data_IF_964218616352
#
_entry.id   IF_964218616352
#
_cell.length_a   1.000
_cell.length_b   1.000
_cell.length_c   1.000
_cell.angle_alpha   90.00
_cell.angle_beta   90.00
_cell.angle_gamma   90.00
#
_symmetry.space_group_name_H-M   'P 1'
#
loop_
_entity.id
_entity.type
_entity.pdbx_description
1 polymer ?
#
# COMPACT_ATOMS: atom_id res chain seq x y z
N UNK A 1 21.60 -11.23 -21.31
CA UNK A 1 20.87 -11.25 -20.54
C UNK A 1 21.34 -11.69 -19.48
N UNK A 2 20.89 -11.82 -18.47
CA UNK A 2 21.41 -12.26 -17.17
C UNK A 2 20.12 -13.73 -16.85
N UNK A 3 21.02 -14.91 -16.66
CA UNK A 3 19.59 -16.20 -16.52
C UNK A 3 19.44 -16.19 -15.24
N UNK A 4 18.85 -14.96 -14.46
CA UNK A 4 18.33 -15.01 -13.14
C UNK A 4 16.80 -15.58 -12.70
N UNK A 5 16.65 -16.05 -11.42
CA UNK A 5 15.68 -16.66 -11.08
C UNK A 5 15.40 -15.97 -9.94
N UNK A 6 13.91 -15.79 -9.97
CA UNK A 6 13.02 -15.48 -8.74
C UNK A 6 12.26 -16.13 -8.30
N UNK A 7 12.02 -16.63 -7.70
CA UNK A 7 10.66 -17.53 -6.54
C UNK A 7 10.04 -16.20 -5.75
N UNK A 8 8.89 -15.74 -5.91
CA UNK A 8 7.58 -15.04 -5.15
C UNK A 8 6.93 -15.68 -4.31
N UNK A 9 6.33 -15.59 -3.09
CA UNK A 9 5.73 -16.12 -2.20
C UNK A 9 4.65 -15.14 -1.77
N UNK A 10 3.46 -15.03 -2.46
CA UNK A 10 2.63 -14.11 -1.59
C UNK A 10 1.35 -15.01 -1.05
N UNK A 11 0.92 -14.03 -0.03
CA UNK A 11 -0.47 -14.48 0.84
C UNK A 11 -1.45 -14.37 0.56
N UNK A 12 -1.78 -13.78 -1.04
CA UNK A 12 -3.10 -13.52 -1.56
C UNK A 12 -2.45 -13.77 -3.21
N UNK A 13 -3.54 -14.26 -3.73
CA UNK A 13 -3.20 -13.34 -5.14
C UNK A 13 -3.08 -11.88 -5.74
N UNK A 14 -2.01 -11.35 -6.22
CA UNK A 14 -2.09 -10.11 -6.39
C UNK A 14 -2.67 -9.50 -7.43
N UNK A 15 -4.04 -9.87 -7.71
CA UNK A 15 -5.07 -9.44 -8.36
C UNK A 15 -6.87 -9.84 -8.28
N UNK A 16 -7.44 -8.97 -8.36
CA UNK A 16 -7.14 -7.44 -9.62
C UNK A 16 -6.47 -6.56 -9.20
N UNK A 17 -6.10 -5.25 -9.97
CA UNK A 17 -5.62 -4.84 -9.77
C UNK A 17 -6.31 -3.24 -8.64
N UNK A 18 -7.23 -3.46 -8.05
CA UNK A 18 -7.91 -2.67 -7.52
C UNK A 18 -8.02 -2.21 -5.85
N UNK A 19 -6.79 -2.65 -5.51
CA UNK A 19 -5.97 -2.29 -4.36
C UNK A 19 -4.80 -2.06 -4.15
N UNK A 20 -4.31 -1.26 -3.22
CA UNK A 20 -3.11 -0.94 -3.00
C UNK A 20 -1.80 -2.26 -2.77
N UNK A 21 -2.50 -2.85 -1.62
CA UNK A 21 -1.67 -4.39 -2.01
C UNK A 21 -1.04 -4.98 -2.96
N UNK A 22 -2.29 -4.85 -3.88
CA UNK A 22 -1.94 -6.21 -5.15
C UNK A 22 -1.43 -5.02 -6.01
N UNK A 23 -1.75 -3.84 -6.22
CA UNK A 23 -0.91 -2.68 -7.03
C UNK A 23 0.83 -3.06 -6.79
N UNK A 24 1.31 -2.89 -5.27
CA UNK A 24 2.16 -3.11 -4.89
C UNK A 24 3.21 -4.20 -5.25
N UNK A 25 2.76 -5.52 -5.18
CA UNK A 25 3.09 -6.55 -5.32
C UNK A 25 3.57 -6.91 -7.09
N UNK A 26 1.98 -6.47 -7.65
CA UNK A 26 2.03 -6.70 -9.12
C UNK A 26 3.63 -5.02 -9.59
N UNK A 27 3.63 -4.18 -9.08
CA UNK A 27 4.77 -3.74 -9.76
C UNK A 27 5.93 -4.49 -9.22
N UNK A 28 6.46 -5.34 -8.54
CA UNK A 28 7.53 -5.71 -8.12
C UNK A 28 7.29 -6.81 -9.58
N UNK A 29 6.68 -7.86 -8.82
CA UNK A 29 6.80 -8.82 -10.37
C UNK A 29 6.57 -8.71 -11.67
N UNK A 30 6.04 -7.35 -12.22
CA UNK A 30 5.94 -7.32 -13.36
C UNK A 30 7.92 -6.52 -13.33
N UNK A 31 8.42 -5.59 -12.06
CA UNK A 31 9.71 -5.39 -12.55
C UNK A 31 10.74 -6.03 -12.70
N UNK A 32 10.68 -7.52 -11.81
CA UNK A 32 11.38 -8.29 -12.44
C UNK A 32 11.51 -9.07 -13.84
N UNK A 33 10.30 -8.98 -13.81
CA UNK A 33 10.12 -9.33 -15.31
C UNK A 33 10.72 -8.93 -16.35
N UNK A 34 10.33 -7.88 -16.30
CA UNK A 34 10.48 -6.53 -17.35
C UNK A 34 12.29 -6.11 -17.49
N UNK A 35 12.97 -6.67 -15.89
CA UNK A 35 14.01 -6.49 -16.19
C UNK A 35 14.97 -8.02 -17.02
N UNK A 36 13.94 -9.32 -17.09
CA UNK A 36 14.57 -10.32 -17.99
C UNK A 36 14.65 -11.49 -17.24
N UNK A 37 13.94 -11.14 -15.89
CA UNK A 37 14.42 -12.37 -14.66
C UNK A 37 13.34 -13.41 -15.16
N UNK A 38 13.33 -14.85 -15.12
CA UNK A 38 12.43 -15.18 -14.88
C UNK A 38 11.68 -15.66 -13.28
N UNK A 39 10.85 -15.24 -13.47
CA UNK A 39 9.90 -15.26 -12.27
C UNK A 39 8.90 -16.30 -11.79
N UNK A 40 9.17 -16.79 -11.09
CA UNK A 40 8.14 -18.14 -10.62
C UNK A 40 6.94 -17.41 -9.14
N UNK A 41 5.56 -17.45 -9.69
CA UNK A 41 4.93 -16.94 -8.30
C UNK A 41 3.98 -18.35 -7.87
N UNK A 42 4.48 -18.25 -6.79
CA UNK A 42 3.42 -19.15 -5.72
C UNK A 42 2.87 -18.23 -5.29
N UNK A 43 1.19 -18.28 -5.37
CA UNK A 43 0.44 -17.82 -4.24
C UNK A 43 -0.34 -18.29 -3.33
N UNK A 44 -1.24 -18.00 -2.13
CA UNK A 44 -2.49 -18.49 -1.73
C UNK A 44 -3.57 -18.19 -2.35
N UNK A 45 -4.42 -18.43 -2.43
CA UNK A 45 -5.79 -18.34 -3.02
C UNK A 45 -7.08 -18.30 -1.63
N UNK A 46 -7.37 -17.13 -1.03
CA UNK A 46 -7.21 -17.22 0.18
C UNK A 46 -8.69 -17.51 0.16
N UNK A 47 -10.01 -17.57 0.91
CA UNK A 47 -11.71 -17.41 1.16
C UNK A 47 -11.64 -16.26 1.15
N UNK A 48 -11.01 -15.47 1.60
CA UNK A 48 -11.25 -13.78 1.85
C UNK A 48 -10.82 -12.89 0.35
N UNK A 49 -9.81 -13.79 -0.22
CA UNK A 49 -9.58 -12.80 -1.74
C UNK A 49 -9.43 -13.93 -2.63
N UNK A 50 -10.71 -14.60 -2.79
CA UNK A 50 -10.31 -15.87 -3.73
C UNK A 50 -10.29 -15.24 -5.38
N UNK A 51 -9.71 -15.41 -6.10
CA UNK A 51 -9.84 -14.96 -7.53
C UNK A 51 -10.39 -15.80 -8.28
N UNK A 52 -11.38 -16.13 -9.23
CA UNK A 52 -11.42 -17.27 -10.03
C UNK A 52 -10.21 -17.44 -10.99
N UNK A 53 -9.56 -19.03 -11.41
CA UNK A 53 -8.24 -19.55 -12.71
C UNK A 53 -8.84 -18.32 -13.62
N UNK A 54 -9.81 -18.14 -14.15
CA UNK A 54 -10.40 -17.75 -15.79
C UNK A 54 -9.75 -16.39 -15.92
N UNK A 55 -9.82 -15.67 -14.52
CA UNK A 55 -9.70 -14.08 -14.52
C UNK A 55 -8.06 -13.36 -14.81
N UNK A 56 -7.24 -14.33 -14.78
CA UNK A 56 -6.22 -14.29 -14.88
C UNK A 56 -5.69 -14.31 -16.23
N UNK A 57 -5.00 -12.87 -16.75
CA UNK A 57 -4.68 -12.28 -17.65
C UNK A 57 -3.49 -11.19 -17.25
N UNK A 58 -3.08 -10.63 -18.86
CA UNK A 58 -1.71 -10.19 -18.79
C UNK A 58 -0.09 -10.39 -18.42
N UNK A 59 0.53 -9.71 -17.55
CA UNK A 59 1.42 -10.46 -16.98
C UNK A 59 1.68 -12.02 -16.29
N UNK A 60 0.50 -12.37 -15.68
CA UNK A 60 0.55 -13.50 -14.97
C UNK A 60 0.47 -14.82 -16.29
N UNK A 61 0.42 -14.36 -17.23
CA UNK A 61 0.47 -15.73 -18.54
C UNK A 61 1.99 -15.67 -19.12
N UNK A 62 2.83 -14.45 -19.08
CA UNK A 62 4.05 -14.54 -19.69
C UNK A 62 5.23 -14.52 -18.32
N UNK A 63 4.88 -14.39 -16.89
CA UNK A 63 6.06 -15.28 -16.00
C UNK A 63 6.35 -16.29 -16.40
N UNK A 64 7.37 -16.41 -16.01
CA UNK A 64 8.14 -17.94 -16.16
C UNK A 64 6.67 -19.77 -15.70
N UNK A 65 6.28 -19.36 -14.86
CA UNK A 65 5.27 -20.04 -13.84
C UNK A 65 4.28 -19.05 -12.88
N UNK A 66 3.01 -19.66 -12.92
CA UNK A 66 2.73 -18.65 -11.69
C UNK A 66 1.60 -20.29 -11.56
N UNK A 67 1.51 -20.68 -9.81
CA UNK A 67 1.08 -21.38 -9.11
C UNK A 67 0.16 -20.78 -8.30
N UNK A 68 -0.89 -21.78 -7.69
CA UNK A 68 -1.76 -20.76 -6.60
C UNK A 68 -1.84 -22.78 -5.43
N UNK A 69 -2.29 -22.11 -4.47
CA UNK A 69 -2.39 -22.75 -3.27
C UNK A 69 -4.04 -22.52 -2.36
N UNK A 70 -5.35 -23.37 -3.05
CA UNK A 70 -6.51 -22.17 -2.45
C UNK A 70 -6.55 -22.97 -0.96
N UNK A 71 -6.69 -21.95 -0.09
CA UNK A 71 -6.75 -22.00 1.22
C UNK A 71 -7.82 -21.85 1.94
N UNK A 72 -8.21 -22.39 2.95
CA UNK A 72 -9.33 -21.22 4.12
C UNK A 72 -8.59 -20.91 5.02
N UNK A 73 -8.77 -19.45 4.93
CA UNK A 73 -7.99 -19.15 6.16
C UNK A 73 -9.23 -17.74 7.02
N UNK A 74 -10.21 -18.93 6.76
CA UNK A 74 -11.63 -18.46 8.12
C UNK A 74 -10.95 -18.35 9.45
N UNK A 75 -11.61 -17.23 10.33
CA UNK A 75 -11.47 -17.38 11.50
C UNK A 75 -12.83 -18.10 12.86
N UNK A 76 -11.89 -19.14 12.83
CA UNK A 76 -12.53 -20.31 13.91
C UNK A 76 -12.47 -19.70 15.26
N UNK A 77 -13.98 -19.52 16.01
CA UNK A 77 -13.79 -18.69 16.54
C UNK A 77 -12.71 -19.61 18.06
N UNK A 78 -12.82 -20.91 18.25
CA UNK A 78 -12.65 -22.08 19.14
C UNK A 78 -10.76 -22.61 18.91
N UNK A 79 -10.05 -22.11 17.80
CA UNK A 79 -8.97 -22.31 17.67
C UNK A 79 -8.31 -20.71 18.48
N UNK A 80 -8.96 -19.28 18.14
CA UNK A 80 -8.42 -18.10 19.10
C UNK A 80 -8.73 -18.44 20.19
N UNK A 81 -9.07 -19.28 20.84
CA UNK A 81 -9.46 -19.63 22.47
C UNK A 81 -8.27 -20.67 22.96
N UNK A 82 -8.01 -21.54 21.63
CA UNK A 82 -7.17 -22.39 22.06
C UNK A 82 -6.00 -21.51 22.26
N UNK A 83 -5.28 -21.55 20.91
CA UNK A 83 -4.09 -20.86 21.01
C UNK A 83 -3.70 -19.56 21.98
N UNK A 84 -4.67 -19.24 22.21
CA UNK A 84 -4.72 -17.70 23.11
C UNK A 84 -4.11 -18.53 24.68
N UNK A 85 -4.80 -19.71 24.84
CA UNK A 85 -4.44 -20.68 26.07
C UNK A 85 -3.08 -21.14 26.17
N UNK A 86 -2.56 -21.86 24.91
CA UNK A 86 -1.49 -22.82 25.00
C UNK A 86 -0.43 -22.53 24.11
N UNK A 87 -0.68 -21.72 23.00
CA UNK A 87 0.97 -21.49 22.32
C UNK A 87 1.45 -20.03 22.53
N UNK A 88 2.82 -20.21 22.21
CA UNK A 88 3.49 -18.59 22.44
C UNK A 88 3.77 -18.17 21.29
N UNK A 89 2.68 -18.90 19.73
CA UNK A 89 3.11 -17.85 18.48
C UNK A 89 1.84 -17.30 18.51
N UNK A 90 1.64 -16.31 17.94
CA UNK A 90 0.15 -15.69 17.44
C UNK A 90 -0.52 -16.47 16.45
N UNK A 91 -1.87 -16.79 16.88
CA UNK A 91 -2.63 -17.25 16.32
C UNK A 91 -3.04 -16.86 14.82
N UNK A 92 -2.16 -16.03 14.32
CA UNK A 92 -3.00 -15.22 12.91
C UNK A 92 -1.42 -15.39 12.02
N UNK A 93 -0.24 -15.93 12.51
CA UNK A 93 1.27 -16.46 11.90
C UNK A 93 0.85 -18.01 11.72
N UNK A 94 0.09 -19.12 12.66
CA UNK A 94 -0.08 -20.63 12.09
C UNK A 94 -1.02 -20.54 11.34
N UNK A 95 -2.14 -19.78 11.06
CA UNK A 95 -3.10 -19.59 10.36
C UNK A 95 -2.73 -19.83 8.91
N UNK A 96 -1.47 -18.73 8.05
CA UNK A 96 -0.61 -19.06 6.92
C UNK A 96 0.22 -20.14 6.95
N UNK A 97 0.33 -21.43 8.03
CA UNK A 97 1.25 -22.43 7.29
C UNK A 97 0.03 -23.68 7.52
N UNK A 98 0.63 -23.81 6.05
CA UNK A 98 -0.10 -25.21 5.66
C UNK A 98 0.83 -26.06 4.50
N UNK A 99 0.78 -26.92 4.94
CA UNK A 99 2.00 -28.27 4.70
C UNK A 99 2.06 -28.16 3.20
N UNK A 100 0.85 -28.48 2.78
CA UNK A 100 0.59 -28.48 1.29
C UNK A 100 0.97 -27.66 0.45
N UNK A 101 1.28 -26.38 0.96
CA UNK A 101 2.32 -25.11 0.60
C UNK A 101 3.50 -25.26 0.59
N UNK A 102 4.08 -25.42 1.59
CA UNK A 102 5.33 -25.86 2.14
C UNK A 102 6.07 -27.09 1.00
N UNK A 103 5.10 -28.22 0.95
CA UNK A 103 5.61 -29.04 -0.34
C UNK A 103 6.18 -28.84 -1.35
N UNK A 104 4.75 -28.02 -1.82
CA UNK A 104 4.95 -27.11 -3.12
C UNK A 104 6.37 -25.87 -3.24
N UNK A 105 6.46 -24.75 -1.76
CA UNK A 105 7.52 -24.43 -1.94
C UNK A 105 8.83 -25.30 -2.20
N UNK A 106 8.65 -26.72 -1.37
CA UNK A 106 10.01 -27.80 -2.16
C UNK A 106 10.23 -27.84 -3.04
N UNK A 107 9.21 -27.80 -3.90
CA UNK A 107 9.07 -28.76 -5.11
C UNK A 107 9.89 -27.76 -5.96
N UNK A 108 9.66 -26.47 -6.19
CA UNK A 108 9.71 -25.21 -6.68
C UNK A 108 11.70 -25.11 -6.30
N UNK A 109 11.39 -25.08 -4.84
CA UNK A 109 13.25 -25.03 -4.83
C UNK A 109 13.54 -26.08 -5.51
N UNK A 110 13.34 -27.29 -5.71
CA UNK A 110 14.29 -28.64 -6.12
C UNK A 110 14.51 -28.05 -7.44
N UNK A 111 13.20 -28.06 -8.32
CA UNK A 111 13.00 -28.17 -9.98
C UNK A 111 13.94 -26.35 -10.33
N UNK A 112 12.86 -25.49 -10.19
CA UNK A 112 13.52 -24.47 -10.62
C UNK A 112 14.47 -23.72 -10.01
N UNK A 113 14.78 -24.05 -8.92
CA UNK A 113 16.43 -23.47 -8.28
C UNK A 113 16.50 -21.81 -8.68
N UNK A 114 15.37 -21.24 -7.77
CA UNK A 114 15.95 -19.86 -7.93
C UNK A 114 16.94 -19.32 -7.34
N UNK A 115 17.78 -18.39 -7.65
CA UNK A 115 18.75 -17.57 -7.00
C UNK A 115 18.02 -16.64 -6.11
N UNK A 116 16.85 -15.87 -6.47
CA UNK A 116 16.30 -15.08 -5.10
C UNK A 116 15.08 -16.33 -4.83
N UNK A 117 14.76 -15.64 -3.17
CA UNK A 117 13.41 -16.04 -3.10
C UNK A 117 13.19 -14.98 -1.95
N UNK A 118 11.69 -14.25 -2.75
CA UNK A 118 11.09 -13.00 -1.96
C UNK A 118 9.79 -13.55 -1.48
N UNK A 119 9.58 -13.46 -0.20
CA UNK A 119 8.44 -13.62 0.40
C UNK A 119 7.72 -11.88 0.94
N UNK A 120 6.82 -12.06 0.50
CA UNK A 120 5.36 -10.93 0.81
C UNK A 120 4.65 -10.86 1.82
N UNK A 121 4.81 -10.13 2.57
CA UNK A 121 4.54 -10.26 4.22
C UNK A 121 5.16 -11.35 5.11
N UNK A 122 4.97 -10.62 6.73
CA UNK A 122 5.51 -11.47 7.25
C UNK A 122 4.78 -12.77 7.61
N UNK A 123 4.11 -13.07 7.12
CA UNK A 123 3.12 -13.72 7.53
C UNK A 123 3.45 -15.14 7.06
N UNK A 124 4.39 -15.23 5.96
CA UNK A 124 4.68 -16.25 4.96
C UNK A 124 6.25 -16.86 5.91
N UNK A 125 6.58 -15.56 6.67
CA UNK A 125 7.83 -15.94 6.87
C UNK A 125 8.02 -17.12 7.84
N UNK A 126 7.05 -17.79 8.37
CA UNK A 126 6.84 -18.96 8.32
C UNK A 126 7.53 -20.48 8.16
N UNK A 127 7.27 -20.11 6.61
CA UNK A 127 8.11 -21.23 5.98
C UNK A 127 9.86 -21.33 5.68
N UNK A 128 10.26 -19.95 6.44
CA UNK A 128 11.47 -19.62 6.21
C UNK A 128 12.50 -20.77 6.82
N UNK A 129 12.31 -22.26 7.36
CA UNK A 129 12.61 -23.37 7.66
C UNK A 129 12.73 -24.17 6.74
N UNK A 130 11.81 -24.31 5.81
CA UNK A 130 11.91 -25.21 4.93
C UNK A 130 12.70 -24.26 3.48
N UNK A 131 12.37 -23.37 3.33
CA UNK A 131 13.44 -22.60 2.21
C UNK A 131 15.04 -22.57 2.51
N UNK A 132 15.34 -22.58 3.91
CA UNK A 132 16.80 -22.59 4.51
C UNK A 132 17.03 -23.80 3.96
N UNK A 133 16.60 -24.64 4.74
CA UNK A 133 16.77 -26.07 4.20
C UNK A 133 16.85 -26.87 2.83
N UNK A 134 16.39 -26.15 2.18
CA UNK A 134 15.77 -26.68 0.83
C UNK A 134 16.84 -25.61 -0.48
N UNK A 135 17.57 -24.55 -0.39
CA UNK A 135 17.84 -23.48 -0.68
C UNK A 135 18.80 -22.48 -0.33
N UNK A 136 20.20 -22.15 -0.97
CA UNK A 136 21.08 -21.26 -0.97
C UNK A 136 20.62 -20.42 -1.62
N UNK A 137 19.53 -19.94 -1.93
CA UNK A 137 19.07 -18.74 -2.45
C UNK A 137 18.91 -17.56 -2.16
N UNK A 138 18.89 -16.43 -2.30
CA UNK A 138 19.45 -14.89 -1.49
C UNK A 138 17.64 -14.64 -0.81
N UNK A 139 17.61 -15.01 0.47
CA UNK A 139 16.17 -14.77 1.13
C UNK A 139 15.88 -13.10 1.15
N UNK A 140 15.28 -12.74 0.60
CA UNK A 140 14.28 -11.27 0.46
C UNK A 140 12.97 -11.28 1.24
N UNK A 141 12.96 -10.59 2.56
CA UNK A 141 11.48 -10.17 3.20
C UNK A 141 11.35 -8.78 2.61
N UNK A 142 9.81 -9.19 1.49
CA UNK A 142 9.07 -7.41 1.95
C UNK A 142 8.20 -7.12 2.57
N UNK A 143 8.27 -6.25 3.13
CA UNK A 143 7.17 -6.06 4.51
C UNK A 143 6.41 -5.07 3.93
N UNK A 144 5.14 -5.05 3.93
CA UNK A 144 3.95 -4.58 3.74
C UNK A 144 3.38 -3.23 4.82
N UNK A 145 3.63 -3.92 6.11
CA UNK A 145 3.43 -3.51 6.85
C UNK A 145 4.45 -3.65 8.08
N UNK A 146 4.12 -3.26 9.41
CA UNK A 146 4.66 -3.90 10.75
C UNK A 146 3.86 -3.85 11.38
N UNK A 147 3.19 -5.34 11.48
CA UNK A 147 1.75 -5.79 11.63
C UNK A 147 1.52 -5.30 13.38
N UNK A 148 2.55 -6.13 14.29
CA UNK A 148 2.37 -5.65 15.53
C UNK A 148 1.79 -4.06 15.93
N UNK A 149 2.05 -2.43 15.08
CA UNK A 149 2.23 -1.61 15.38
C UNK A 149 0.37 -1.78 15.06
N UNK A 150 -0.21 -2.23 14.43
CA UNK A 150 -1.60 -2.16 13.64
C UNK A 150 -2.61 -2.95 15.03
N UNK A 151 -1.95 -4.19 15.65
CA UNK A 151 -2.61 -4.74 16.89
C UNK A 151 -2.47 -3.97 18.24
N UNK A 152 -1.39 -3.49 17.96
CA UNK A 152 -1.50 -1.75 19.14
C UNK A 152 -2.04 -0.64 19.06
N UNK A 153 -2.18 0.16 18.01
CA UNK A 153 -3.36 0.73 17.59
C UNK A 153 -4.85 0.63 17.91
N UNK A 154 -4.62 -1.17 17.63
CA UNK A 154 -6.20 -1.81 17.95
C UNK A 154 -6.45 -1.87 19.23
N UNK A 155 -5.55 -1.99 20.27
CA UNK A 155 -5.96 -1.79 21.41
C UNK A 155 -5.85 -0.66 21.74
N UNK A 156 -5.21 0.92 21.82
CA UNK A 156 -4.53 1.76 22.01
C UNK A 156 -6.85 1.95 21.81
N UNK A 157 -7.65 2.11 20.82
CA UNK A 157 -8.18 1.97 20.42
C UNK A 157 -9.85 1.19 21.16
N UNK A 158 -9.40 -0.03 22.05
CA UNK A 158 -10.27 -0.84 22.41
C UNK A 158 -10.88 -0.13 23.59
N UNK A 159 -12.45 0.24 23.33
CA UNK A 159 -13.11 0.43 24.58
C UNK A 159 -13.55 -0.85 25.83
N UNK A 160 -13.20 -1.82 25.62
CA UNK A 160 -13.65 -3.46 26.06
C UNK A 160 -12.34 -3.30 27.10
N UNK A 161 -12.14 -4.01 28.46
CA UNK A 161 -11.57 -3.80 28.50
C UNK A 161 -10.37 -5.11 28.08
N UNK A 162 -11.32 -6.16 28.33
CA UNK A 162 -10.85 -8.04 28.11
C UNK A 162 -10.31 -7.82 26.51
N UNK A 163 -10.99 -7.53 25.62
CA UNK A 163 -11.02 -7.11 24.14
C UNK A 163 -9.19 -6.47 24.16
N UNK A 164 -8.99 -5.46 24.96
CA UNK A 164 -7.98 -4.53 24.91
C UNK A 164 -6.60 -5.51 25.54
N UNK A 165 -6.89 -6.20 26.27
CA UNK A 165 -5.92 -6.66 27.09
C UNK A 165 -5.28 -8.01 25.66
N UNK A 166 -6.50 -8.81 25.27
CA UNK A 166 -6.42 -9.98 24.46
C UNK A 166 -5.33 -8.79 23.29
N UNK A 167 -5.98 -7.61 22.41
CA UNK A 167 -4.85 -7.33 21.65
C UNK A 167 -3.76 -6.79 22.22
N UNK A 168 -3.72 -6.14 23.24
CA UNK A 168 -1.77 -6.28 23.75
C UNK A 168 -1.40 -7.20 23.63
N UNK A 169 -1.60 -8.27 24.13
CA UNK A 169 -1.42 -9.82 24.41
C UNK A 169 -0.74 -10.20 22.88
N UNK A 170 -1.70 -9.70 21.90
CA UNK A 170 -1.27 -10.09 20.07
C UNK A 170 -0.45 -9.26 19.96
N UNK A 171 -0.33 -7.92 20.16
CA UNK A 171 0.81 -7.10 19.85
C UNK A 171 2.20 -7.64 20.40
N UNK A 172 2.63 -7.75 21.85
CA UNK A 172 3.74 -8.63 22.15
C UNK A 172 4.17 -10.15 21.34
N UNK A 173 3.34 -11.29 21.03
CA UNK A 173 3.59 -11.74 20.58
C UNK A 173 4.01 -11.68 19.18
N UNK A 174 3.49 -10.78 18.64
CA UNK A 174 3.53 -10.64 16.69
C UNK A 174 4.63 -9.69 17.08
N UNK A 175 5.51 -8.83 17.78
CA UNK A 175 6.50 -8.15 17.80
C UNK A 175 7.60 -8.96 18.03
N UNK A 176 7.56 -10.19 19.12
CA UNK A 176 8.33 -11.05 18.78
C UNK A 176 8.98 -11.76 17.66
N UNK A 177 7.66 -12.50 17.08
CA UNK A 177 7.52 -13.29 15.78
C UNK A 177 8.44 -12.09 15.01
N UNK A 178 7.74 -10.90 14.53
CA UNK A 178 8.11 -9.97 13.43
C UNK A 178 9.95 -9.98 13.23
N UNK A 179 10.50 -9.58 14.65
CA UNK A 179 11.54 -9.25 15.52
C UNK A 179 12.76 -10.56 14.96
N UNK A 180 12.14 -11.47 15.38
CA UNK A 180 12.66 -13.28 15.01
C UNK A 180 12.70 -13.39 13.33
N UNK A 181 11.55 -13.32 12.66
CA UNK A 181 11.53 -13.21 10.98
C UNK A 181 12.49 -11.98 10.74
N UNK A 182 12.41 -10.93 11.07
CA UNK A 182 13.42 -9.53 9.84
C UNK A 182 15.52 -10.29 9.99
N UNK A 183 15.52 -11.31 11.11
CA UNK A 183 16.96 -11.65 11.22
C UNK A 183 17.12 -12.69 10.36
N UNK A 184 16.39 -13.39 9.99
CA UNK A 184 16.71 -14.48 8.79
C UNK A 184 16.43 -14.45 7.60
N UNK A 185 16.57 -13.28 7.05
CA UNK A 185 16.39 -13.24 5.57
C UNK A 185 17.58 -11.54 5.08
N UNK A 186 18.30 -12.40 4.08
CA UNK A 186 19.40 -11.19 3.22
C UNK A 186 19.01 -9.84 3.02
N UNK A 187 18.12 -9.66 2.81
CA UNK A 187 17.16 -8.25 2.80
C UNK A 187 15.92 -8.27 2.69
N UNK A 188 15.62 -6.85 3.37
CA UNK A 188 14.48 -6.57 4.31
C UNK A 188 14.30 -5.52 3.13
N UNK A 189 12.74 -5.73 3.27
CA UNK A 189 12.41 -4.68 1.95
C UNK A 189 11.26 -3.98 3.08
N UNK A 190 11.72 -2.78 3.31
CA UNK A 190 10.36 -2.25 4.08
C UNK A 190 9.48 -0.71 2.79
N UNK A 191 8.38 -0.84 3.25
CA UNK A 191 7.75 0.31 1.94
C UNK A 191 7.74 1.53 2.65
N UNK A 192 8.58 2.27 4.25
CA UNK A 192 8.73 3.54 3.97
C UNK A 192 10.03 3.63 4.93
N UNK A 193 10.56 4.74 5.03
CA UNK A 193 11.56 5.11 5.44
C UNK A 193 11.38 5.07 7.58
N UNK A 194 10.60 4.90 7.78
CA UNK A 194 9.60 4.79 9.11
C UNK A 194 9.79 4.06 9.88
N UNK A 195 9.68 2.82 8.49
CA UNK A 195 9.48 1.83 8.83
C UNK A 195 10.87 0.50 8.83
N UNK A 196 11.64 1.00 8.43
CA UNK A 196 13.11 0.74 7.69
C UNK A 196 14.11 1.51 9.08
N UNK A 197 13.88 2.66 9.70
CA UNK A 197 14.23 3.38 10.94
C UNK A 197 13.81 2.32 11.89
N UNK A 198 12.79 1.88 11.76
CA UNK A 198 11.99 1.35 13.40
C UNK A 198 12.68 -0.07 13.51
N UNK A 199 12.91 -0.92 12.27
CA UNK A 199 13.39 -2.19 11.97
C UNK A 199 14.66 -1.71 12.59
N UNK A 200 15.94 -0.82 12.22
CA UNK A 200 17.31 -0.66 12.42
C UNK A 200 17.26 -0.37 13.84
N UNK A 201 16.68 0.69 14.47
CA UNK A 201 16.27 0.30 16.06
C UNK A 201 16.36 -0.57 16.78
N UNK A 202 15.66 -2.10 16.38
CA UNK A 202 15.44 -2.42 17.30
C UNK A 202 15.98 -3.83 16.61
N UNK A 203 16.56 -3.74 15.80
CA UNK A 203 17.45 -5.17 15.25
C UNK A 203 18.66 -4.66 14.25
N UNK A 204 19.77 -5.46 14.28
CA UNK A 204 21.04 -5.34 13.67
C UNK A 204 20.31 -6.49 12.44
N UNK A 205 19.54 -6.37 11.77
CA UNK A 205 19.24 -7.74 10.17
C UNK A 205 20.46 -6.86 9.06
N UNK A 206 20.69 -7.85 8.27
CA UNK A 206 20.80 -8.01 7.58
C UNK A 206 20.45 -6.48 6.28
N UNK A 207 20.94 -6.60 5.30
CA UNK A 207 20.65 -5.02 4.57
C UNK A 207 19.03 -4.62 4.22
N UNK A 208 18.89 -3.28 4.89
CA UNK A 208 17.48 -3.11 4.80
C UNK A 208 18.09 -1.98 2.99
N UNK A 209 16.56 -2.17 2.60
CA UNK A 209 16.52 -1.24 1.35
C UNK A 209 14.73 -0.81 1.54
N UNK A 210 14.59 0.34 1.35
CA UNK A 210 13.51 1.01 1.21
C UNK A 210 12.79 0.73 -0.10
N UNK A 211 11.78 -0.21 -0.21
CA UNK A 211 11.42 -0.31 -1.99
C UNK A 211 9.33 0.01 -1.27
N UNK A 212 9.33 1.51 -1.48
CA UNK A 212 7.93 1.93 -1.78
C UNK A 212 7.21 1.64 -2.57
N UNK A 213 5.82 2.01 -2.03
CA UNK A 213 5.26 2.14 -3.51
C UNK A 213 5.12 2.54 -4.49
N UNK A 214 5.19 2.14 -5.65
CA UNK A 214 5.78 3.24 -7.15
C UNK A 214 4.32 3.46 -7.58
N UNK A 215 4.72 4.54 -8.52
CA UNK A 215 3.92 4.76 -9.35
C UNK A 215 4.61 5.17 -10.46
N UNK A 216 3.92 4.02 -12.03
CA UNK A 216 4.63 4.70 -13.46
C UNK A 216 3.67 5.69 -13.93
N UNK A 217 4.70 7.15 -13.66
CA UNK A 217 4.50 8.23 -14.02
C UNK A 217 4.01 8.35 -16.00
N UNK A 218 4.45 7.01 -16.42
CA UNK A 218 4.22 7.04 -17.78
C UNK A 218 2.65 6.73 -18.41
N UNK A 219 2.00 6.15 -17.36
CA UNK A 219 0.91 6.43 -16.72
C UNK A 219 -0.19 7.70 -16.51
N UNK A 220 0.36 8.33 -16.16
CA UNK A 220 0.22 9.66 -15.44
C UNK A 220 0.10 10.60 -16.16
N UNK A 221 0.37 10.42 -17.39
CA UNK A 221 0.43 11.35 -18.81
C UNK A 221 -1.22 12.12 -18.69
N UNK A 222 -1.03 12.58 -17.54
CA UNK A 222 -2.87 13.79 -17.69
C UNK A 222 -3.05 14.17 -18.89
N UNK A 223 -4.49 14.19 -19.06
CA UNK A 223 -5.03 14.76 -20.33
C UNK A 223 -4.92 16.08 -20.38
N UNK A 224 -4.02 16.93 -21.33
CA UNK A 224 -3.76 18.19 -20.94
C UNK A 224 -4.89 18.75 -21.30
N UNK A 225 -6.26 19.45 -20.18
CA UNK A 225 -6.87 20.55 -20.14
C UNK A 225 -6.57 21.70 -19.44
N UNK A 226 -7.09 22.52 -19.88
CA UNK A 226 -6.96 24.01 -18.99
C UNK A 226 -7.89 24.03 -17.92
N UNK A 227 -6.72 23.84 -16.53
CA UNK A 227 -7.07 23.60 -14.96
C UNK A 227 -8.04 24.29 -14.77
N UNK A 228 -8.73 24.47 -13.48
CA UNK A 228 -9.82 25.08 -13.19
C UNK A 228 -8.93 25.07 -11.48
N UNK A 229 -8.95 26.32 -11.09
CA UNK A 229 -8.96 26.24 -9.29
C UNK A 229 -10.14 26.02 -8.61
N UNK A 230 -10.08 24.33 -8.59
CA UNK A 230 -11.67 23.80 -7.79
C UNK A 230 -10.64 22.83 -7.32
N UNK A 231 -11.43 22.38 -5.95
CA UNK A 231 -10.77 21.40 -5.63
C UNK A 231 -11.96 19.63 -5.71
N UNK A 232 -11.27 18.80 -5.62
CA UNK A 232 -11.95 17.22 -5.93
C UNK A 232 -11.57 16.40 -4.72
N UNK A 233 -12.32 15.16 -5.14
CA UNK A 233 -11.66 13.73 -4.53
C UNK A 233 -12.25 13.01 -5.05
N UNK A 234 -11.73 11.85 -5.18
CA UNK A 234 -11.82 10.29 -6.26
C UNK A 234 -11.34 9.15 -4.96
N UNK A 235 -12.23 8.33 -4.89
CA UNK A 235 -12.19 7.09 -4.07
C UNK A 235 -13.23 6.16 -4.14
N UNK A 236 -13.03 4.62 -4.09
CA UNK A 236 -14.26 4.14 -3.29
C UNK A 236 -14.99 4.14 -2.61
N UNK A 237 -16.15 4.18 -2.60
CA UNK A 237 -17.23 5.07 -1.45
C UNK A 237 -17.81 4.01 -0.90
N UNK A 238 -17.39 2.34 -0.96
CA UNK A 238 -17.81 1.28 -0.28
C UNK A 238 -16.76 1.40 1.12
N UNK A 239 -15.89 1.55 1.00
CA UNK A 239 -14.79 1.97 1.93
C UNK A 239 -15.04 2.79 2.79
N UNK A 240 -15.36 2.95 3.86
CA UNK A 240 -15.81 3.22 5.28
C UNK A 240 -15.04 4.61 5.25
N UNK A 241 -13.95 4.57 5.38
CA UNK A 241 -12.69 5.83 4.95
C UNK A 241 -13.07 6.94 4.61
N UNK A 242 -13.12 6.58 2.87
CA UNK A 242 -13.90 7.75 2.45
C UNK A 242 -14.90 8.63 2.65
N UNK A 243 -15.91 7.43 2.79
CA UNK A 243 -17.20 7.58 3.12
C UNK A 243 -17.23 8.49 4.53
N UNK A 244 -16.36 8.40 5.44
CA UNK A 244 -16.62 9.27 6.73
C UNK A 244 -15.96 10.68 6.11
N UNK A 245 -14.53 10.25 5.76
CA UNK A 245 -14.19 11.90 5.15
C UNK A 245 -14.80 12.99 4.19
N UNK A 246 -15.73 12.33 3.55
CA UNK A 246 -16.67 13.23 2.26
C UNK A 246 -17.61 13.33 3.47
N UNK A 247 -18.20 12.65 4.05
CA UNK A 247 -19.11 12.96 5.12
C UNK A 247 -19.26 14.58 5.84
N UNK A 248 -17.91 14.10 6.71
CA UNK A 248 -17.56 14.90 7.41
C UNK A 248 -17.33 16.45 7.03
N UNK A 249 -16.47 16.05 6.14
CA UNK A 249 -15.88 17.18 4.77
C UNK A 249 -17.31 18.57 4.38
N UNK A 250 -18.40 17.08 3.74
CA UNK A 250 -19.61 18.14 3.51
C UNK A 250 -20.83 18.77 4.69
N UNK A 251 -20.55 18.13 5.80
CA UNK A 251 -20.72 18.97 7.11
C UNK A 251 -19.72 19.73 8.09
N UNK A 252 -19.26 19.99 7.83
CA UNK A 252 -18.16 20.78 8.81
C UNK A 252 -17.49 21.58 8.50
N UNK A 253 -16.73 21.23 6.79
CA UNK A 253 -15.97 22.27 6.34
C UNK A 253 -16.55 22.88 5.11
N UNK A 254 -17.30 22.20 3.91
CA UNK A 254 -18.33 23.31 3.21
C UNK A 254 -18.92 23.86 3.57
N UNK A 255 -19.44 24.21 4.36
CA UNK A 255 -20.27 25.43 4.76
C UNK A 255 -18.84 26.61 5.03
N UNK A 256 -18.03 26.91 5.88
CA UNK A 256 -17.24 27.65 6.09
C UNK A 256 -16.58 27.99 4.66
N UNK A 257 -16.41 26.82 3.83
CA UNK A 257 -15.66 27.27 2.69
C UNK A 257 -16.55 28.19 1.83
N UNK A 258 -18.26 27.08 1.75
CA UNK A 258 -18.94 28.17 0.72
C UNK A 258 -19.22 29.81 1.12
N UNK A 259 -19.16 29.76 2.71
CA UNK A 259 -19.46 31.25 3.38
C UNK A 259 -18.49 32.11 3.03
N UNK A 260 -17.06 32.03 2.83
CA UNK A 260 -15.72 32.13 2.78
C UNK A 260 -15.54 32.54 1.44
N UNK A 261 -15.71 31.87 0.30
CA UNK A 261 -15.39 31.86 -1.13
C UNK A 261 -16.24 30.92 -1.60
N UNK A 262 -17.78 31.80 -1.90
CA UNK A 262 -18.87 31.40 -2.49
C UNK A 262 -18.93 30.81 -3.84
N UNK A 263 -17.91 31.15 -4.62
CA UNK A 263 -17.83 30.90 -6.04
C UNK A 263 -16.79 29.52 -6.02
N UNK A 264 -16.60 28.59 -4.96
CA UNK A 264 -15.18 28.07 -4.97
C UNK A 264 -16.04 26.79 -5.27
N UNK A 265 -15.32 25.84 -6.11
CA UNK A 265 -16.48 24.49 -6.22
C UNK A 265 -15.68 23.57 -5.71
N UNK A 266 -16.83 22.13 -5.51
CA UNK A 266 -15.93 21.12 -4.62
C UNK A 266 -16.60 19.75 -4.97
N UNK A 267 -15.87 19.15 -6.41
CA UNK A 267 -15.73 17.58 -7.10
C UNK A 267 -16.18 16.60 -6.18
N UNK A 268 -16.66 15.54 -6.36
CA UNK A 268 -15.75 14.11 -6.03
C UNK A 268 -16.82 13.19 -6.28
N UNK A 269 -16.01 12.03 -7.06
CA UNK A 269 -16.35 10.55 -7.71
C UNK A 269 -15.85 9.74 -7.08
N UNK A 270 -16.18 8.45 -7.38
CA UNK A 270 -16.27 7.24 -6.65
C UNK A 270 -16.90 6.10 -7.38
N UNK A 271 -16.51 4.80 -7.25
CA UNK A 271 -17.17 3.30 -7.07
C UNK A 271 -18.10 3.16 -6.25
N UNK A 272 -19.14 2.34 -6.59
CA UNK A 272 -19.96 2.23 -5.11
C UNK A 272 -20.92 3.74 -4.66
N UNK A 273 -20.92 4.50 -5.30
CA UNK A 273 -21.36 5.62 -4.63
C UNK A 273 -22.70 5.78 -4.25
N UNK A 274 -22.85 5.98 -2.64
CA UNK A 274 -24.06 5.96 -2.00
C UNK A 274 -24.90 6.92 -2.36
N UNK A 275 -26.43 6.50 -1.76
CA UNK A 275 -27.44 7.18 -2.32
C UNK A 275 -27.36 8.40 -1.36
N UNK A 276 -26.82 8.88 -0.15
CA UNK A 276 -27.36 9.67 0.36
C UNK A 276 -25.91 10.96 0.11
N UNK A 277 -25.16 10.20 -0.97
CA UNK A 277 -24.44 11.48 -1.47
C UNK A 277 -25.07 12.46 -3.07
N UNK A 278 -25.56 11.25 -3.96
CA UNK A 278 -26.21 11.35 -4.92
C UNK A 278 -27.55 12.41 -5.16
N UNK A 279 -28.25 12.29 -3.59
CA UNK A 279 -29.31 12.58 -3.83
C UNK A 279 -29.29 13.75 -2.61
N UNK A 280 -28.42 14.45 -2.61
CA UNK A 280 -27.91 15.30 -1.60
C UNK A 280 -27.46 16.55 -2.22
N UNK A 281 -28.11 17.57 -2.46
CA UNK A 281 -27.68 19.14 -3.27
C UNK A 281 -27.32 19.81 -2.23
N UNK A 282 -25.98 20.11 -2.46
CA UNK A 282 -25.22 21.37 -1.65
C UNK A 282 -25.02 22.44 -3.29
N UNK A 283 -24.80 23.70 -2.55
CA UNK A 283 -24.40 25.14 -3.71
C UNK A 283 -22.75 24.42 -3.32
N UNK A 284 -22.79 24.70 -5.01
CA UNK A 284 -21.23 24.78 -5.40
C UNK A 284 -20.50 23.19 -4.98
N UNK A 285 -21.04 22.28 -4.83
CA UNK A 285 -20.83 20.81 -4.32
C UNK A 285 -21.75 20.02 -5.65
N UNK A 286 -20.47 18.90 -5.85
CA UNK A 286 -20.92 18.14 -7.48
C UNK A 286 -20.44 16.59 -7.06
N UNK A 287 -21.41 15.89 -7.21
CA UNK A 287 -20.98 14.60 -7.08
C UNK A 287 -21.43 14.26 -8.24
N UNK A 288 -20.27 13.16 -8.74
CA UNK A 288 -20.20 12.60 -9.99
C UNK A 288 -20.83 11.34 -10.05
N UNK A 289 -20.85 10.66 -8.66
CA UNK A 289 -20.81 9.16 -8.84
C UNK A 289 -19.73 8.70 -8.92
N UNK A 290 -19.88 7.56 -9.96
CA UNK A 290 -18.83 6.56 -10.33
C UNK A 290 -18.65 7.25 -11.88
N UNK A 291 -17.78 7.75 -12.31
CA UNK A 291 -17.37 7.89 -13.35
C UNK A 291 -16.10 6.89 -13.93
N UNK A 292 -16.09 6.81 -15.19
CA UNK A 292 -15.81 6.11 -16.56
C UNK A 292 -14.03 5.92 -16.35
N UNK A 293 -14.05 7.24 -16.58
CA UNK A 293 -12.31 7.62 -16.88
C UNK A 293 -11.98 8.14 -15.42
N UNK A 294 -11.14 8.11 -14.03
CA UNK A 294 -10.55 8.52 -13.43
C UNK A 294 -9.81 9.68 -13.97
N UNK A 295 -9.11 9.89 -14.96
CA UNK A 295 -7.92 10.47 -15.50
C UNK A 295 -8.54 12.15 -15.92
N UNK A 296 -9.74 11.72 -16.70
CA UNK A 296 -10.80 12.53 -17.16
C UNK A 296 -11.15 13.81 -16.41
N UNK A 297 -11.88 12.75 -15.20
CA UNK A 297 -12.35 13.68 -13.86
C UNK A 297 -11.63 14.61 -13.51
N UNK A 298 -9.85 14.05 -12.95
CA UNK A 298 -8.63 14.71 -12.32
C UNK A 298 -8.28 15.95 -13.16
N UNK A 299 -8.48 15.60 -14.84
CA UNK A 299 -7.54 16.24 -15.45
C UNK A 299 -7.97 17.87 -15.45
N UNK A 300 -9.14 18.16 -15.24
CA UNK A 300 -8.51 19.94 -15.45
C UNK A 300 -9.49 20.22 -13.36
N UNK A 301 -8.81 19.61 -12.79
CA UNK A 301 -9.14 20.12 -11.33
C UNK A 301 -7.60 20.05 -10.78
N UNK A 302 -7.20 21.30 -10.26
CA UNK A 302 -5.83 21.42 -9.64
C UNK A 302 -5.92 21.08 -8.11
N UNK A 303 -6.86 20.98 -7.37
CA UNK A 303 -6.68 20.72 -5.45
C UNK A 303 -6.92 19.77 -5.19
N UNK A 304 -6.58 18.30 -5.02
CA UNK A 304 -7.00 17.34 -4.56
C UNK A 304 -7.35 17.85 -2.50
N UNK A 305 -8.40 17.25 -2.09
CA UNK A 305 -8.75 17.41 -0.77
C UNK A 305 -8.66 16.07 -0.26
N UNK A 306 -8.05 15.69 0.58
CA UNK A 306 -7.84 14.19 1.41
C UNK A 306 -8.07 14.17 2.78
N UNK A 307 -9.61 14.06 3.54
CA UNK A 307 -9.61 14.92 4.48
C UNK A 307 -9.83 13.41 5.33
N UNK A 308 -8.97 12.33 5.43
CA UNK A 308 -9.58 11.05 6.32
C UNK A 308 -8.77 11.09 7.40
N UNK A 309 -9.90 10.68 8.49
CA UNK A 309 -9.27 10.65 9.82
C UNK A 309 -8.65 9.60 10.43
N UNK A 310 -8.47 8.79 9.66
CA UNK A 310 -8.56 7.07 9.60
C UNK A 310 -6.70 6.69 9.29
N UNK A 311 -6.12 6.30 10.19
CA UNK A 311 -4.39 5.64 10.28
C UNK A 311 -4.32 4.08 9.32
N UNK A 312 -3.84 4.38 8.08
CA UNK A 312 -3.25 2.97 7.47
C UNK A 312 -3.30 2.97 6.06
N UNK A 313 -1.64 2.34 5.86
CA UNK A 313 -1.35 2.53 4.59
C UNK A 313 -1.10 3.94 4.10
N UNK A 314 -0.48 3.87 2.59
CA UNK A 314 -0.46 4.64 1.56
C UNK A 314 -1.05 5.40 0.68
N UNK A 315 -1.30 6.27 0.58
CA UNK A 315 -2.96 6.77 0.35
C UNK A 315 -2.19 6.70 -1.40
N UNK A 316 -3.05 6.04 -2.14
CA UNK A 316 -2.03 6.16 -3.83
C UNK A 316 -2.58 7.43 -4.41
N UNK A 317 -4.17 7.73 -3.95
CA UNK A 317 -4.58 8.79 -4.40
C UNK A 317 -4.16 9.90 -4.71
N UNK A 318 -2.63 10.32 -3.08
CA UNK A 318 -2.19 11.32 -3.08
C UNK A 318 -0.66 11.18 -3.87
N UNK A 319 -0.46 9.95 -4.16
CA UNK A 319 0.81 9.94 -4.96
C UNK A 319 0.46 9.91 -6.47
N UNK A 320 -0.61 9.51 -6.62
CA UNK A 320 -1.30 9.95 -8.04
C UNK A 320 -1.12 11.33 -8.17
N UNK A 321 -1.83 11.90 -7.65
CA UNK A 321 -2.08 13.49 -7.76
C UNK A 321 -0.88 13.86 -7.78
N UNK A 322 0.26 13.52 -6.84
CA UNK A 322 1.44 14.63 -6.70
C UNK A 322 2.38 14.19 -8.16
N UNK A 323 1.98 12.75 -8.87
CA UNK A 323 2.66 12.64 -10.27
C UNK A 323 2.10 13.94 -11.46
N UNK A 324 0.83 14.07 -11.00
CA UNK A 324 -0.26 15.00 -12.15
C UNK A 324 -0.10 16.17 -11.57
N UNK A 325 1.30 16.73 -10.55
CA UNK A 325 1.24 17.94 -10.21
C UNK A 325 -0.21 18.76 -9.46
N UNK A 326 -0.77 17.90 -9.07
CA UNK A 326 -1.90 18.62 -8.13
C UNK A 326 -1.14 18.98 -7.17
N UNK A 327 -1.99 19.94 -6.22
CA UNK A 327 -1.96 21.10 -5.24
C UNK A 327 -2.67 19.74 -4.51
N UNK A 328 -2.33 19.51 -3.40
CA UNK A 328 -2.77 18.24 -2.21
C UNK A 328 -2.77 18.93 -1.25
N UNK A 329 -4.29 18.92 -0.43
CA UNK A 329 -4.90 19.63 0.70
C UNK A 329 -5.56 18.41 1.78
N UNK A 330 -4.64 18.06 2.84
CA UNK A 330 -4.55 16.54 3.82
C UNK A 330 -4.69 16.68 5.27
N UNK A 331 -5.41 15.82 5.76
CA UNK A 331 -4.86 15.52 6.79
C UNK A 331 -3.68 14.80 7.58
N UNK A 332 -3.41 14.75 8.90
CA UNK A 332 -2.18 14.17 9.18
C UNK A 332 -2.33 12.62 8.89
N UNK A 333 -3.69 12.28 8.94
CA UNK A 333 -3.52 10.70 8.51
C UNK A 333 -3.53 10.43 6.94
N UNK A 334 -3.58 11.39 6.17
CA UNK A 334 -4.12 11.20 4.48
C UNK A 334 -2.30 10.90 3.95
N UNK A 335 -1.33 12.12 4.86
CA UNK A 335 0.05 11.75 4.46
C UNK A 335 0.29 10.85 4.50
N UNK A 336 0.21 10.04 5.81
CA UNK A 336 1.02 8.92 6.25
C UNK A 336 1.73 7.77 5.37
N UNK A 337 2.73 7.51 5.49
CA UNK A 337 3.68 7.06 4.28
C UNK A 337 4.33 7.22 3.30
N UNK A 338 3.97 8.65 3.16
CA UNK A 338 4.71 9.65 1.71
C UNK A 338 5.50 10.56 2.73
N UNK A 339 6.76 10.41 1.74
CA UNK A 339 7.82 11.28 2.54
C UNK A 339 7.70 13.06 1.98
N UNK A 340 6.52 13.41 2.16
CA UNK A 340 6.47 14.68 1.76
C UNK A 340 6.80 15.67 2.97
N UNK A 341 7.26 17.04 2.52
CA UNK A 341 6.97 18.22 3.28
C UNK A 341 6.36 19.11 3.18
N UNK A 342 5.53 19.51 4.56
CA UNK A 342 4.55 20.38 4.47
C UNK A 342 4.91 21.56 3.63
N UNK A 343 4.40 22.41 3.40
CA UNK A 343 4.56 23.84 2.67
C UNK A 343 5.12 23.79 1.26
N UNK A 344 5.80 22.27 1.31
CA UNK A 344 6.97 22.81 -0.18
C UNK A 344 6.14 21.85 -1.19
N UNK A 345 5.52 20.36 -0.72
CA UNK A 345 5.19 19.52 -1.48
C UNK A 345 3.15 19.28 -0.92
N UNK A 346 2.87 20.12 -0.23
CA UNK A 346 1.48 19.94 0.65
C UNK A 346 1.14 20.94 1.65
N UNK A 347 -0.42 21.18 1.48
CA UNK A 347 -0.68 21.95 2.50
C UNK A 347 -1.75 20.82 4.13
N UNK A 348 -1.23 21.31 4.94
CA UNK A 348 -1.51 20.32 6.25
C UNK A 348 -2.87 20.81 6.62
N UNK A 349 -3.82 20.16 6.75
CA UNK A 349 -5.17 20.76 7.27
C UNK A 349 -6.06 19.74 8.49
N UNK A 350 -6.06 20.31 9.24
CA UNK A 350 -6.29 19.29 10.52
C UNK A 350 -8.03 19.70 11.44
N UNK A 351 -8.28 20.79 10.65
CA UNK A 351 -9.85 21.10 11.31
C UNK A 351 -10.62 22.32 9.84
N UNK A 352 -11.43 22.40 10.06
CA UNK A 352 -12.31 23.14 8.96
C UNK A 352 -11.70 24.51 8.49
N UNK A 353 -11.60 25.02 9.54
CA UNK A 353 -10.83 26.34 9.36
C UNK A 353 -9.10 26.51 8.45
N UNK A 354 -8.81 25.01 9.12
CA UNK A 354 -7.44 24.98 8.47
C UNK A 354 -7.36 24.98 7.04
N UNK A 355 -8.35 24.09 6.60
CA UNK A 355 -9.00 23.79 4.91
C UNK A 355 -9.33 25.01 4.12
N UNK A 356 -10.28 25.79 4.67
CA UNK A 356 -10.43 27.41 4.65
C UNK A 356 -9.23 28.28 4.30
N UNK A 357 -8.30 28.24 4.96
CA UNK A 357 -7.22 28.30 5.00
C UNK A 357 -6.05 28.66 3.99
N UNK A 358 -6.34 26.73 3.90
CA UNK A 358 -5.14 26.45 2.63
C UNK A 358 -6.33 26.38 1.21
N UNK A 359 -7.49 26.64 1.25
CA UNK A 359 -7.67 26.76 -0.61
C UNK A 359 -7.66 28.30 -0.57
N UNK A 360 -7.92 29.02 0.17
CA UNK A 360 -7.82 30.55 0.33
C UNK A 360 -6.50 31.24 -0.03
N UNK A 361 -5.16 30.44 0.89
CA UNK A 361 -4.29 30.52 0.29
C UNK A 361 -3.76 30.18 -0.71
N UNK A 362 -4.43 28.78 -1.82
CA UNK A 362 -3.97 28.53 -3.17
C UNK A 362 -4.70 29.55 -4.24
N UNK A 363 -5.73 29.96 -3.74
CA UNK A 363 -6.42 31.00 -4.55
C UNK A 363 -5.59 32.48 -4.51
N UNK A 364 -5.22 32.96 -3.85
CA UNK A 364 -3.84 33.74 -3.50
C UNK A 364 -3.32 33.89 -3.80
N UNK A 365 -2.12 32.75 -3.89
CA UNK A 365 -0.82 32.74 -4.63
C UNK A 365 -0.68 31.55 -5.45
N UNK A 366 -1.25 31.79 -6.14
CA UNK A 366 -1.34 30.87 -7.46
C UNK A 366 -0.22 30.19 -7.90
N UNK A 367 1.00 31.10 -8.12
CA UNK A 367 2.22 30.67 -8.36
C UNK A 367 2.71 29.78 -7.89
N UNK A 368 2.88 30.33 -6.65
CA UNK A 368 3.16 29.34 -5.39
C UNK A 368 2.87 28.03 -5.30
N UNK A 369 1.30 27.91 -5.13
CA UNK A 369 0.70 26.54 -5.46
C UNK A 369 0.49 25.69 -6.57
N UNK A 370 1.15 26.16 -7.47
CA UNK A 370 1.58 25.72 -8.80
C UNK A 370 3.15 25.12 -8.64
N UNK A 371 3.73 25.92 -7.90
CA UNK A 371 5.11 25.01 -7.61
C UNK A 371 5.15 24.40 -6.45
N UNK A 372 4.04 24.46 -5.73
CA UNK A 372 4.51 23.13 -5.01
C UNK A 372 3.91 21.98 -5.31
N UNK A 373 3.44 22.11 -6.57
CA UNK A 373 2.60 20.96 -7.10
C UNK A 373 3.93 20.86 -8.49
N UNK A 374 4.64 20.94 -8.45
CA UNK A 374 5.72 20.72 -9.10
C UNK A 374 6.59 20.15 -8.51
N UNK A 375 6.59 20.64 -7.36
CA UNK A 375 7.78 20.15 -6.16
C UNK A 375 7.54 18.88 -5.87
N UNK A 376 6.00 18.28 -5.98
CA UNK A 376 5.62 17.45 -5.50
C UNK A 376 5.55 16.13 -6.60
N UNK A 377 5.50 16.50 -7.78
CA UNK A 377 5.78 16.36 -8.91
C UNK A 377 6.95 15.12 -9.06
N UNK A 378 7.96 16.21 -8.91
CA UNK A 378 9.38 16.31 -8.75
C UNK A 378 10.01 15.05 -7.71
N UNK A 379 9.20 15.23 -6.38
CA UNK A 379 9.27 14.33 -5.24
C UNK A 379 8.57 13.04 -6.03
N UNK A 380 7.58 12.54 -6.67
CA UNK A 380 7.08 11.58 -6.48
C UNK A 380 8.01 10.98 -8.04
N UNK A 381 8.70 11.98 -8.63
CA UNK A 381 9.64 11.22 -9.56
C UNK A 381 11.14 10.54 -9.18
N UNK A 382 11.59 11.27 -7.77
CA UNK A 382 12.95 10.98 -7.42
C UNK A 382 12.43 9.71 -6.77
N UNK A 383 11.35 9.53 -5.98
CA UNK A 383 11.28 8.69 -5.00
C UNK A 383 10.55 7.73 -5.08
N UNK A 384 9.31 7.85 -6.22
CA UNK A 384 8.12 6.98 -6.24
C UNK A 384 8.21 6.41 -7.41
N UNK A 385 8.46 6.48 -8.71
CA UNK A 385 8.44 6.53 -10.03
C UNK A 385 9.02 4.47 -9.98
N UNK A 386 8.10 4.34 -10.64
CA UNK A 386 8.33 2.71 -10.86
C UNK A 386 9.94 2.45 -11.40
N UNK A 387 10.43 3.00 -12.55
CA UNK A 387 11.71 2.26 -12.94
C UNK A 387 12.61 2.45 -12.08
N UNK A 388 12.88 3.63 -11.48
CA UNK A 388 13.73 3.91 -10.53
C UNK A 388 13.85 3.05 -9.03
N UNK A 389 12.19 2.45 -8.55
CA UNK A 389 12.59 1.92 -7.32
C UNK A 389 12.66 0.54 -7.96
N UNK A 390 12.02 -0.18 -8.58
CA UNK A 390 12.33 -1.37 -9.47
C UNK A 390 14.00 -1.68 -9.73
N UNK A 391 14.72 -0.73 -10.53
CA UNK A 391 15.77 -0.80 -10.44
C UNK A 391 17.36 -0.69 -9.54
N UNK A 392 16.52 0.12 -8.19
CA UNK A 392 17.14 0.14 -7.21
C UNK A 392 16.90 -1.24 -5.97
N UNK A 393 15.83 -2.14 -6.43
CA UNK A 393 16.12 -3.47 -6.14
C UNK A 393 16.83 -4.47 -6.41
N UNK A 394 16.68 -4.25 -7.83
CA UNK A 394 17.37 -5.34 -8.82
C UNK A 394 19.03 -4.84 -8.83
N UNK A 395 19.60 -3.81 -8.80
CA UNK A 395 20.96 -3.82 -8.32
C UNK A 395 20.82 -4.00 -7.03
N UNK A 396 20.26 -3.59 -5.86
CA UNK A 396 20.56 -4.23 -4.97
C UNK A 396 21.09 -6.24 -4.54
N UNK A 397 19.94 -6.69 -5.41
CA UNK A 397 19.99 -8.03 -5.14
C UNK A 397 20.97 -8.48 -6.20
N UNK A 398 21.49 -7.91 -7.25
CA UNK A 398 22.61 -8.16 -8.20
C UNK A 398 23.47 -7.94 -7.34
N UNK A 399 24.09 -6.82 -6.59
CA UNK A 399 25.35 -7.05 -5.17
C UNK A 399 25.32 -8.01 -4.51
N UNK A 400 24.18 -8.92 -3.93
CA UNK A 400 24.22 -9.75 -3.01
C UNK A 400 24.40 -11.55 -3.66
N UNK A 401 23.82 -11.33 -5.00
CA UNK A 401 23.88 -12.17 -5.91
C UNK A 401 25.80 -12.78 -5.86
N UNK A 402 26.20 -11.69 -6.29
CA UNK A 402 27.53 -11.65 -7.25
C UNK A 402 28.32 -11.78 -5.50
N UNK A 403 28.09 -11.41 -4.62
CA UNK A 403 28.81 -11.29 -3.25
C UNK A 403 28.79 -12.87 -2.98
N UNK A 404 27.70 -14.01 -3.22
CA UNK A 404 27.51 -15.12 -3.10
C UNK A 404 28.17 -16.33 -4.13
N UNK A 405 28.45 -15.33 -5.18
CA UNK A 405 29.05 -16.24 -6.42
C UNK A 405 30.56 -16.13 -6.40
N UNK A 406 31.50 -15.69 -5.61
CA UNK A 406 32.65 -15.57 -4.73
C UNK A 406 32.53 -16.25 -3.21
#
# INVERSE_FOLDING_TARGET
MTDRKILILTNRIPYPLNDGGNLAMHAMIEGYYMSGWKVYLLAMNTSRHSVPDEILTGLYKHIHAFEWVNINNDINKINVIKNFLFSKEAEHVERFYHQYFEDKIVDVLKNFKPHVVQVESVYLTTYMPAIKHHSDAVKVLRMHNIEYHIWHGLGMKAKNKIKRKYYFNLTERLKTFEREAWKKYDLVLPITEKDAFHVKRLEKTPDLLVAPFSIDMSKIRGIQREEKWVSYHIGAMDWIPNREAIRWFLSEVWPKIHNTIPKFEFYFAGRKMTTDFLEREIEGVHCMGEVENADEFIADKKILIVPVATTGGIRVKILEAMAAGKIIITSPEGIKGIEAKVGDHYLLARNPEDYVRAIKWCLMNKDKAEQMGRDAKQLVYEKYEYRSVIKTVIDALEVLLKLRDY
#
